data_IF_991358250330
#
_entry.id   IF_991358250330
#
_cell.length_a   1.000
_cell.length_b   1.000
_cell.length_c   1.000
_cell.angle_alpha   90.00
_cell.angle_beta   90.00
_cell.angle_gamma   90.00
#
_symmetry.space_group_name_H-M   'P 1'
#
loop_
_entity.id
_entity.type
_entity.pdbx_description
1 polymer ?
#
# COMPACT_ATOMS: atom_id res chain seq x y z
N UNK A 1 -17.22 -21.31 0.97
CA UNK A 1 -16.14 -21.27 0.80
C UNK A 1 -15.36 -19.78 1.10
N UNK A 2 -14.54 -19.47 2.33
CA UNK A 2 -14.47 -18.80 2.89
C UNK A 2 -12.70 -18.09 2.55
N UNK A 3 -12.41 -16.86 2.40
CA UNK A 3 -10.84 -16.23 1.96
C UNK A 3 -10.40 -15.82 3.28
N UNK A 4 -9.28 -16.25 3.60
CA UNK A 4 -8.50 -15.71 4.45
C UNK A 4 -7.75 -14.21 3.85
N UNK A 5 -8.14 -13.49 4.63
CA UNK A 5 -7.66 -11.79 4.28
C UNK A 5 -7.11 -11.77 5.91
N UNK A 6 -5.26 -10.69 5.82
CA UNK A 6 -4.66 -10.48 6.82
C UNK A 6 -4.37 -8.58 6.78
N UNK A 7 -4.38 -8.33 8.19
CA UNK A 7 -4.15 -6.91 8.29
C UNK A 7 -3.00 -6.35 7.47
N UNK A 8 -2.65 -5.17 6.65
CA UNK A 8 -1.84 -4.91 6.58
C UNK A 8 -2.03 -2.99 7.00
N UNK A 9 -1.08 -2.77 7.22
CA UNK A 9 -0.71 -0.95 8.48
C UNK A 9 -0.17 -0.72 7.14
N UNK A 10 -0.53 0.50 6.99
CA UNK A 10 0.53 1.94 6.28
C UNK A 10 1.23 2.84 6.89
N UNK A 11 2.15 3.29 6.67
CA UNK A 11 3.19 3.67 7.46
C UNK A 11 3.64 5.03 6.62
N UNK A 12 3.33 6.41 7.06
CA UNK A 12 3.68 7.43 6.02
C UNK A 12 2.72 7.53 5.16
N UNK A 13 2.66 9.21 4.46
CA UNK A 13 1.80 9.58 3.44
C UNK A 13 0.87 9.81 4.36
N UNK A 14 -0.12 9.67 2.80
CA UNK A 14 -1.71 9.99 3.26
C UNK A 14 -2.72 8.64 3.58
N UNK A 15 -1.95 7.69 3.76
CA UNK A 15 -2.82 6.58 4.63
C UNK A 15 -1.62 6.29 5.79
N UNK A 16 -0.58 6.94 6.14
CA UNK A 16 -0.14 7.01 7.32
C UNK A 16 -1.01 5.85 8.92
N UNK A 17 -1.38 4.74 9.11
CA UNK A 17 -2.20 4.54 10.43
C UNK A 17 -3.51 3.42 9.86
N UNK A 18 -3.35 3.70 8.29
CA UNK A 18 -4.84 2.84 7.87
C UNK A 18 -4.06 1.58 8.01
N UNK A 19 -5.32 1.11 8.32
CA UNK A 19 -5.39 -1.04 8.20
C UNK A 19 -6.46 -1.34 7.25
N UNK A 20 -6.06 -2.05 6.54
CA UNK A 20 -6.85 -2.62 6.01
C UNK A 20 -6.64 -4.06 5.96
N UNK A 21 -7.40 -5.24 4.98
CA UNK A 21 -7.92 -6.28 5.33
C UNK A 21 -7.67 -6.93 3.52
N UNK A 22 -6.60 -7.48 3.40
CA UNK A 22 -6.23 -8.11 1.84
C UNK A 22 -6.14 -9.46 2.07
N UNK A 23 -6.26 -10.11 0.95
CA UNK A 23 -5.94 -11.28 0.50
C UNK A 23 -4.62 -11.62 0.06
N UNK A 24 -3.81 -10.81 -0.60
CA UNK A 24 -2.26 -10.78 -1.00
C UNK A 24 -1.78 -9.47 -0.31
N UNK A 25 -0.10 -9.84 -0.46
CA UNK A 25 0.82 -8.58 0.68
C UNK A 25 1.83 -8.74 -0.61
N UNK A 26 1.65 -7.60 -1.68
CA UNK A 26 2.42 -7.70 -3.07
C UNK A 26 3.73 -6.60 -2.19
N UNK A 27 4.98 -7.05 -2.99
CA UNK A 27 6.13 -5.84 -2.35
C UNK A 27 6.22 -4.83 -2.64
N UNK A 28 4.98 -4.19 -3.30
CA UNK A 28 4.55 -2.69 -3.58
C UNK A 28 3.29 -2.06 -3.45
N UNK A 29 2.53 -1.35 -3.08
CA UNK A 29 1.75 -0.94 -3.17
C UNK A 29 1.56 0.66 -3.86
N UNK A 30 0.71 0.83 -4.79
CA UNK A 30 0.84 2.27 -5.56
C UNK A 30 -0.67 2.90 -5.17
N UNK A 31 -0.18 3.85 -4.15
CA UNK A 31 -1.95 4.37 -3.69
C UNK A 31 -1.88 5.85 -4.30
N UNK A 32 -3.06 5.99 -5.04
CA UNK A 32 -3.38 7.30 -6.20
C UNK A 32 -3.71 8.22 -5.40
N UNK A 33 -3.21 9.84 -5.63
CA UNK A 33 -3.40 10.67 -4.42
C UNK A 33 -3.32 11.86 -5.05
N UNK A 34 -3.92 12.51 -4.66
CA UNK A 34 -4.27 14.02 -5.55
C UNK A 34 -3.36 14.58 -6.30
N UNK A 35 -3.28 15.11 -7.14
CA UNK A 35 -2.14 16.19 -7.90
C UNK A 35 -1.41 15.40 -9.21
N UNK A 36 -1.75 13.89 -9.24
CA UNK A 36 -1.49 12.92 -10.78
C UNK A 36 -0.22 12.54 -10.01
N UNK A 37 0.02 12.51 -9.01
CA UNK A 37 0.69 11.14 -8.17
C UNK A 37 0.52 10.26 -7.36
N UNK A 38 0.60 9.07 -7.44
CA UNK A 38 1.09 7.40 -6.37
C UNK A 38 2.05 7.58 -5.33
N UNK A 39 1.26 7.17 -4.54
CA UNK A 39 2.70 7.09 -3.20
C UNK A 39 2.85 5.62 -3.68
N UNK A 40 4.04 5.36 -2.90
CA UNK A 40 4.45 4.18 -3.27
C UNK A 40 5.04 3.62 -1.94
N UNK A 41 4.32 2.46 -1.23
CA UNK A 41 4.61 1.89 -0.40
C UNK A 41 5.49 0.69 -0.20
N UNK A 42 6.22 0.05 0.39
CA UNK A 42 7.20 -1.13 0.04
C UNK A 42 6.69 -2.16 1.55
N UNK A 43 6.55 -2.98 1.21
CA UNK A 43 6.54 -4.05 2.16
C UNK A 43 7.61 -4.37 3.36
N UNK A 44 7.49 -4.04 4.33
CA UNK A 44 8.97 -4.22 5.41
C UNK A 44 9.15 -5.37 5.90
N UNK A 45 7.67 -6.77 6.22
CA UNK A 45 7.61 -7.60 6.35
C UNK A 45 7.65 -8.85 6.04
N UNK A 46 7.87 -10.00 6.28
CA UNK A 46 7.51 -11.22 5.53
C UNK A 46 6.52 -11.85 5.62
N UNK A 47 6.06 -11.58 6.97
CA UNK A 47 4.63 -12.79 7.52
C UNK A 47 3.97 -11.65 8.33
N UNK A 48 2.61 -11.66 8.20
CA UNK A 48 1.75 -11.01 9.15
C UNK A 48 1.80 -10.65 10.47
N UNK A 49 1.17 -9.42 11.11
CA UNK A 49 1.00 -8.33 10.25
C UNK A 49 2.14 -7.54 9.17
N UNK A 50 1.61 -7.22 8.18
CA UNK A 50 2.26 -7.35 7.04
C UNK A 50 2.48 -5.04 7.53
N UNK A 51 3.69 -4.89 7.04
CA UNK A 51 3.86 -3.12 7.30
C UNK A 51 4.18 -2.72 6.40
N UNK A 52 3.38 -2.21 6.13
CA UNK A 52 3.78 -0.89 4.71
C UNK A 52 4.39 0.68 4.77
N UNK A 53 5.83 0.40 4.66
CA UNK A 53 6.47 2.15 4.31
C UNK A 53 6.16 2.99 2.96
N UNK A 54 5.87 4.37 3.41
CA UNK A 54 6.01 5.17 2.07
C UNK A 54 7.13 5.39 1.75
N UNK A 55 7.64 5.07 0.95
CA UNK A 55 9.16 5.01 0.38
C UNK A 55 9.21 6.12 -0.73
N UNK A 56 8.18 6.70 -1.56
CA UNK A 56 8.37 7.60 -2.79
C UNK A 56 6.89 7.88 -3.27
N UNK A 57 7.57 8.84 -4.51
CA UNK A 57 5.93 9.04 -5.13
C UNK A 57 6.62 8.76 -6.57
N UNK A 58 5.45 8.67 -7.04
CA UNK A 58 5.94 8.65 -9.08
C UNK A 58 4.63 9.22 -9.37
N UNK A 59 4.88 9.68 -10.61
CA UNK A 59 4.15 10.30 -11.39
C UNK A 59 3.13 9.26 -11.88
N UNK A 60 1.42 9.50 -11.68
CA UNK A 60 0.68 8.95 -12.45
C UNK A 60 -0.01 9.02 -13.75
N UNK A 61 0.72 8.50 -14.57
CA UNK A 61 0.77 8.81 -16.09
C UNK A 61 -0.24 8.62 -16.46
N UNK A 62 -1.26 9.28 -17.02
CA UNK A 62 -2.51 8.76 -17.83
C UNK A 62 -2.50 9.06 -19.52
N UNK A 63 -2.83 8.00 -19.69
CA UNK A 63 -2.51 8.13 -20.99
C UNK A 63 -4.13 8.57 -22.02
N UNK A 64 -4.30 8.86 -22.94
CA UNK A 64 -4.83 10.09 -23.64
C UNK A 64 -5.68 9.04 -24.92
#
# INVERSE_FOLDING_TARGET
MSESTFPIEFIGGSRDGEIIEATAAPDYYEIPVDGGFKEIYERQSSQPPFVYFQIGYVKNETRK
#
